data_IF_062591984825
#
_entry.id   IF_062591984825
#
_cell.length_a   1.000
_cell.length_b   1.000
_cell.length_c   1.000
_cell.angle_alpha   90.00
_cell.angle_beta   90.00
_cell.angle_gamma   90.00
#
_symmetry.space_group_name_H-M   'P 1'
#
loop_
_entity.id
_entity.type
_entity.pdbx_description
1 polymer ?
#
# COMPACT_ATOMS: atom_id res chain seq x y z
N UNK A 1 -22.28 -11.25 28.27
CA UNK A 1 -21.35 -10.50 27.79
C UNK A 1 -19.88 -11.32 27.00
N UNK A 2 -20.27 -12.14 26.27
CA UNK A 2 -19.65 -13.04 25.42
C UNK A 2 -17.97 -12.50 25.10
N UNK A 3 -16.99 -13.60 26.19
CA UNK A 3 -15.60 -13.61 25.84
C UNK A 3 -14.93 -13.95 24.64
N UNK A 4 -15.15 -13.12 22.99
CA UNK A 4 -14.29 -13.81 22.39
C UNK A 4 -13.60 -13.88 22.51
N UNK A 5 -12.85 -15.17 22.21
CA UNK A 5 -11.27 -15.45 22.28
C UNK A 5 -10.65 -14.60 20.98
N UNK A 6 -10.01 -13.60 21.14
CA UNK A 6 -8.78 -13.10 19.96
C UNK A 6 -8.30 -14.06 19.15
N UNK A 7 -8.38 -14.80 18.33
CA UNK A 7 -7.85 -15.53 17.49
C UNK A 7 -6.64 -15.47 17.45
N UNK A 8 -5.60 -16.27 17.27
CA UNK A 8 -4.23 -16.09 16.68
C UNK A 8 -3.86 -15.28 15.46
N UNK A 9 -4.82 -15.81 14.66
CA UNK A 9 -5.13 -14.68 13.58
C UNK A 9 -5.43 -13.23 13.51
N UNK A 10 -5.80 -12.81 14.63
CA UNK A 10 -6.30 -11.40 14.89
C UNK A 10 -4.96 -10.64 14.73
N UNK A 11 -3.92 -10.95 16.02
CA UNK A 11 -2.60 -10.33 16.09
C UNK A 11 -1.90 -10.22 14.44
N UNK A 12 -1.86 -11.04 13.95
CA UNK A 12 -1.57 -10.64 12.39
C UNK A 12 -2.33 -9.76 11.52
N UNK A 13 -3.44 -9.65 11.74
CA UNK A 13 -4.67 -8.36 11.39
C UNK A 13 -4.16 -7.41 11.64
N UNK A 14 -3.91 -6.81 12.50
CA UNK A 14 -3.74 -6.05 13.67
C UNK A 14 -2.21 -5.35 13.18
N UNK A 15 -1.65 -5.94 13.03
CA UNK A 15 -0.39 -5.97 12.48
C UNK A 15 -0.05 -5.22 11.15
N UNK A 16 -1.46 -6.06 10.21
CA UNK A 16 -1.68 -5.58 8.54
C UNK A 16 -2.10 -4.11 8.72
N UNK A 17 -3.15 -4.51 9.26
CA UNK A 17 -3.89 -3.09 9.25
C UNK A 17 -3.32 -1.58 9.80
N UNK A 18 -2.46 -1.58 10.62
CA UNK A 18 -1.49 -0.48 11.12
C UNK A 18 -0.46 -0.14 9.98
N UNK A 19 0.20 -1.51 9.51
CA UNK A 19 0.79 -0.74 7.89
C UNK A 19 0.49 -0.73 7.21
N UNK A 20 -1.15 -0.90 6.39
CA UNK A 20 -1.77 -0.30 5.43
C UNK A 20 -2.45 1.12 6.01
N UNK A 21 -2.67 1.86 7.08
CA UNK A 21 -2.65 2.70 7.58
C UNK A 21 -1.46 3.74 7.20
N UNK A 22 -0.46 3.19 7.39
CA UNK A 22 0.78 3.86 6.89
C UNK A 22 0.75 4.93 5.67
N UNK A 23 1.28 6.15 5.49
CA UNK A 23 1.21 7.15 4.51
C UNK A 23 2.11 6.44 3.57
N UNK A 24 1.88 7.04 2.25
CA UNK A 24 2.57 7.11 1.36
C UNK A 24 3.61 7.84 0.94
N UNK A 25 3.67 9.02 1.93
CA UNK A 25 4.87 9.97 2.62
C UNK A 25 5.94 9.39 3.54
N UNK A 26 5.34 8.12 4.07
CA UNK A 26 6.23 7.93 5.20
C UNK A 26 6.85 6.24 4.54
N UNK A 27 6.57 5.94 3.57
CA UNK A 27 6.65 4.59 3.42
C UNK A 27 8.35 4.62 2.43
N UNK A 28 8.70 6.16 2.71
CA UNK A 28 9.82 6.73 1.78
C UNK A 28 10.01 6.81 0.23
N UNK A 29 8.48 7.31 -0.20
CA UNK A 29 8.10 7.57 -1.75
C UNK A 29 8.94 8.79 -1.91
N UNK A 30 8.71 8.94 -3.64
CA UNK A 30 9.81 10.41 -4.15
C UNK A 30 8.33 11.32 -3.92
N UNK A 31 8.95 12.90 -3.53
CA UNK A 31 7.47 13.92 -3.37
C UNK A 31 6.87 13.97 -4.67
N UNK A 32 7.57 13.24 -5.71
CA UNK A 32 7.12 13.40 -7.18
C UNK A 32 5.89 12.17 -7.12
N UNK A 33 5.97 11.38 -6.80
CA UNK A 33 5.10 9.67 -6.16
C UNK A 33 3.88 10.04 -5.92
N UNK A 34 4.40 10.56 -4.12
CA UNK A 34 4.10 11.11 -3.34
C UNK A 34 2.31 12.22 -3.93
N UNK A 35 3.35 12.93 -4.24
CA UNK A 35 1.95 13.76 -5.14
C UNK A 35 1.29 13.39 -5.94
N UNK A 36 1.65 12.65 -6.63
CA UNK A 36 0.83 11.93 -8.15
C UNK A 36 -0.24 11.53 -7.37
N UNK A 37 -0.04 10.38 -6.12
CA UNK A 37 -0.99 9.11 -5.59
C UNK A 37 -1.98 10.01 -4.75
N UNK A 38 -1.62 11.68 -3.73
CA UNK A 38 -2.64 12.42 -3.12
C UNK A 38 -3.45 13.29 -4.58
N UNK A 39 -2.99 13.63 -5.40
CA UNK A 39 -4.32 13.98 -6.37
C UNK A 39 -5.18 13.72 -6.92
N UNK A 40 -4.55 12.10 -6.88
CA UNK A 40 -5.58 10.67 -7.01
C UNK A 40 -6.70 10.59 -5.70
N UNK A 41 -6.39 11.44 -4.76
CA UNK A 41 -6.90 10.78 -3.58
C UNK A 41 -6.08 9.49 -2.67
N UNK A 42 -4.96 9.11 -3.09
CA UNK A 42 -4.65 7.85 -2.60
C UNK A 42 -3.17 8.56 -2.00
N UNK A 43 -3.64 8.14 -0.10
CA UNK A 43 -2.71 9.22 0.65
C UNK A 43 -1.90 7.84 1.67
N UNK A 44 -2.95 6.58 1.68
CA UNK A 44 -2.54 5.51 2.40
C UNK A 44 -1.67 4.24 1.40
N UNK A 45 -1.33 3.57 2.29
CA UNK A 45 -0.84 2.23 1.48
C UNK A 45 -2.22 1.43 1.11
N UNK A 46 -3.29 1.57 2.08
CA UNK A 46 -4.47 0.37 1.65
C UNK A 46 -5.09 1.29 0.44
N UNK A 47 -5.02 2.45 0.23
CA UNK A 47 -5.95 2.89 -0.61
C UNK A 47 -4.74 3.07 -2.32
N UNK A 48 -3.53 2.69 -1.60
CA UNK A 48 -2.61 2.45 -2.63
C UNK A 48 -2.83 0.78 -3.29
N UNK A 49 -3.03 -0.22 -2.53
CA UNK A 49 -3.43 -1.22 -2.34
C UNK A 49 -4.93 -1.54 -3.27
N UNK A 50 -6.17 -0.96 -2.82
CA UNK A 50 -7.20 -1.05 -3.70
C UNK A 50 -7.08 -0.28 -5.04
N UNK A 51 -5.77 0.50 -5.29
CA UNK A 51 -5.83 1.29 -6.58
C UNK A 51 -5.26 0.15 -7.23
N UNK A 52 -5.98 -0.30 -8.93
CA UNK A 52 -4.85 -1.07 -9.50
C UNK A 52 -3.79 -0.66 -10.38
N UNK A 53 -3.19 -1.04 -11.07
CA UNK A 53 -1.65 -0.83 -12.01
C UNK A 53 -2.26 0.14 -12.95
N UNK A 54 -3.72 -0.29 -13.68
CA UNK A 54 -4.49 0.22 -14.83
C UNK A 54 -4.76 1.54 -14.69
N UNK A 55 -5.02 1.53 -12.99
CA UNK A 55 -5.59 3.12 -12.82
C UNK A 55 -4.16 4.13 -12.01
N UNK A 56 -2.98 3.57 -11.40
CA UNK A 56 -1.80 4.18 -11.20
C UNK A 56 -1.36 4.45 -12.65
N UNK A 57 -1.21 3.62 -13.54
CA UNK A 57 -0.33 4.24 -15.17
C UNK A 57 -1.55 4.96 -15.87
N UNK A 58 -2.67 5.62 -15.61
CA UNK A 58 -4.00 6.50 -16.03
C UNK A 58 -3.07 7.56 -15.37
N UNK A 59 -2.40 7.94 -14.12
CA UNK A 59 -2.32 9.52 -13.74
C UNK A 59 -1.33 9.86 -14.48
N UNK A 60 -1.46 11.28 -14.66
CA UNK A 60 -0.60 12.05 -15.75
C UNK A 60 0.73 12.32 -14.83
N UNK A 61 1.56 12.18 -15.18
CA UNK A 61 3.06 12.13 -14.56
C UNK A 61 3.56 10.65 -14.20
N UNK A 62 2.72 9.98 -14.33
CA UNK A 62 3.05 8.27 -13.49
C UNK A 62 3.74 7.51 -14.31
N UNK A 63 4.74 6.74 -14.64
CA UNK A 63 5.38 6.25 -15.29
C UNK A 63 5.63 5.02 -14.65
N UNK A 64 6.73 4.19 -15.53
CA UNK A 64 7.42 2.66 -14.97
C UNK A 64 8.22 3.08 -13.71
N UNK A 65 8.61 4.36 -13.87
CA UNK A 65 9.89 4.68 -12.72
C UNK A 65 9.11 4.38 -11.34
N UNK A 66 8.00 5.60 -11.35
CA UNK A 66 6.80 5.71 -10.62
C UNK A 66 6.04 4.78 -9.89
N UNK A 67 5.81 3.98 -10.87
CA UNK A 67 5.20 2.31 -10.09
C UNK A 67 5.86 1.49 -9.43
N UNK A 68 7.46 1.30 -10.09
CA UNK A 68 8.40 0.79 -9.63
C UNK A 68 8.82 1.25 -8.21
N UNK A 69 8.97 2.35 -7.93
CA UNK A 69 8.84 3.19 -6.56
C UNK A 69 7.86 2.62 -5.42
N UNK A 70 6.86 2.59 -5.96
CA UNK A 70 5.24 2.60 -5.43
C UNK A 70 5.37 0.72 -4.95
N UNK A 71 6.10 0.10 -5.35
CA UNK A 71 5.71 -1.21 -5.23
C UNK A 71 7.03 -1.99 -4.32
N UNK A 72 8.14 -1.16 -4.61
CA UNK A 72 9.32 -1.01 -3.65
C UNK A 72 9.14 -1.04 -2.67
N UNK A 73 8.08 0.49 -2.40
CA UNK A 73 7.66 0.79 -0.93
C UNK A 73 6.62 -0.16 -0.33
N UNK A 74 5.68 -0.71 -0.84
CA UNK A 74 4.86 -1.93 -0.66
C UNK A 74 5.78 -2.87 0.31
N UNK A 75 6.85 -3.47 -0.86
CA UNK A 75 7.80 -4.91 -0.42
C UNK A 75 8.27 -4.65 0.86
N UNK A 76 9.12 -3.39 1.32
CA UNK A 76 9.78 -2.84 2.27
C UNK A 76 8.50 -3.24 3.42
N UNK A 77 7.25 -2.55 3.19
CA UNK A 77 6.33 -2.75 4.49
C UNK A 77 5.58 -4.05 3.84
N UNK A 78 6.16 -5.17 3.55
CA UNK A 78 5.90 -6.58 3.45
C UNK A 78 4.36 -6.60 2.60
N UNK A 79 3.94 -5.62 2.17
CA UNK A 79 3.14 -5.62 1.59
C UNK A 79 3.59 -6.41 0.16
N UNK A 80 3.10 -7.40 -1.54
CA UNK A 80 3.18 -8.01 -2.32
C UNK A 80 2.17 -7.90 -2.87
N UNK A 81 1.88 -7.91 -4.11
CA UNK A 81 0.72 -7.67 -4.97
C UNK A 81 0.07 -8.64 -5.13
N UNK A 82 -1.14 -9.00 -4.93
CA UNK A 82 -1.78 -10.06 -5.31
C UNK A 82 -1.89 -10.72 -6.45
N UNK A 83 -0.93 -12.27 -6.62
CA UNK A 83 -0.23 -12.29 -7.87
C UNK A 83 1.59 -12.88 -7.94
N UNK A 84 1.75 -11.98 -7.04
CA UNK A 84 3.96 -12.89 -6.35
C UNK A 84 3.81 -13.05 -5.37
N UNK A 85 3.00 -14.43 -5.17
CA UNK A 85 3.66 -14.94 -4.05
C UNK A 85 5.16 -15.61 -4.02
N UNK A 86 5.74 -15.07 -3.16
CA UNK A 86 6.98 -15.74 -3.12
C UNK A 86 7.27 -17.49 -3.71
N UNK A 87 7.84 -17.76 -4.11
CA UNK A 87 8.25 -19.43 -4.15
C UNK A 87 9.20 -19.58 -3.64
#
# INVERSE_FOLDING_TARGET
MTRIPLSAADRQTQTLEERLQMSTAEIGLTVRTTNCLEERGIFTVEDLLKSTREDLLGIQNFGEKTLEEVYHALEKVGFYRQGVRPR
#
